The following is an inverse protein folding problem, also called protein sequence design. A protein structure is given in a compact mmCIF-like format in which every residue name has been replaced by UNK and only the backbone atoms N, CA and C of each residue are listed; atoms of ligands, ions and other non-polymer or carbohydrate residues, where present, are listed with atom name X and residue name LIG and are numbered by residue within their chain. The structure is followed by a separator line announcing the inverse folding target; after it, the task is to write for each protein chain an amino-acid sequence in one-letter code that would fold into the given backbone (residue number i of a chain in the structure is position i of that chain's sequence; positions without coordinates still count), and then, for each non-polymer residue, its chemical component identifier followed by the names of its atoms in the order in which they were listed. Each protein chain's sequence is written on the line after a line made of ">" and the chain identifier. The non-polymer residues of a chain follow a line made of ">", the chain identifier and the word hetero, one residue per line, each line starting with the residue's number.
data_IF_955638099590
#
_entry.id   IF_955638099590
#
_cell.length_a   1.000
_cell.length_b   1.000
_cell.length_c   1.000
_cell.angle_alpha   90.00
_cell.angle_beta   90.00
_cell.angle_gamma   90.00
#
_symmetry.space_group_name_H-M   'P 1'
#
loop_
_entity.id
_entity.type
_entity.pdbx_description
1 polymer ?
#
# COMPACT_ATOMS: atom_id res chain seq x y z
N UNK A 1 -24.81 1.26 29.23
CA UNK A 1 -24.96 1.19 27.84
C UNK A 1 -23.86 1.94 26.87
N UNK A 2 -22.49 1.05 26.34
CA UNK A 2 -21.55 1.79 25.49
C UNK A 2 -21.87 1.73 24.40
N UNK A 3 -22.18 2.44 24.07
CA UNK A 3 -21.96 3.01 22.50
C UNK A 3 -20.52 2.80 21.89
N UNK A 4 -19.98 1.72 21.28
CA UNK A 4 -18.84 1.25 21.12
C UNK A 4 -18.73 2.26 19.76
N UNK A 5 -18.88 3.57 19.13
CA UNK A 5 -18.84 3.93 17.87
C UNK A 5 -17.67 3.53 17.65
N UNK A 6 -17.77 2.68 16.47
CA UNK A 6 -16.77 2.10 15.62
C UNK A 6 -15.73 2.97 15.02
N UNK A 7 -14.68 2.62 15.55
CA UNK A 7 -13.34 3.38 15.42
C UNK A 7 -12.51 3.32 13.74
N UNK A 8 -13.43 2.11 13.15
CA UNK A 8 -13.40 1.67 11.92
C UNK A 8 -14.25 2.07 10.55
N UNK A 9 -14.26 3.48 9.82
CA UNK A 9 -15.32 3.35 8.67
C UNK A 9 -14.37 2.22 7.12
N UNK A 10 -15.69 1.43 6.93
CA UNK A 10 -14.97 0.89 5.38
C UNK A 10 -16.04 1.76 4.19
N UNK A 11 -14.56 2.53 3.65
CA UNK A 11 -14.92 3.84 2.45
C UNK A 11 -15.21 2.44 1.07
N UNK A 12 -14.75 1.37 1.00
CA UNK A 12 -14.97 0.65 0.07
C UNK A 12 -14.73 -1.01 0.32
N UNK A 13 -14.76 -1.99 -0.42
CA UNK A 13 -15.04 -3.09 -0.33
C UNK A 13 -15.05 -4.03 -1.53
N UNK A 14 -14.40 -5.50 -1.69
CA UNK A 14 -14.75 -6.36 -2.36
C UNK A 14 -15.95 -7.35 -1.83
N UNK A 15 -16.48 -7.14 -0.76
CA UNK A 15 -17.23 -8.35 -0.47
C UNK A 15 -18.39 -8.69 -1.05
N UNK A 16 -18.57 -8.21 -2.19
CA UNK A 16 -20.19 -8.10 -2.91
C UNK A 16 -19.42 -8.54 -4.36
N UNK A 17 -17.86 -8.64 -4.82
CA UNK A 17 -17.51 -9.01 -5.38
C UNK A 17 -16.91 -10.76 -6.16
N UNK A 18 -16.95 -11.21 -5.39
CA UNK A 18 -17.02 -12.66 -5.34
C UNK A 18 -15.94 -13.25 -5.47
N UNK A 19 -14.73 -12.72 -5.06
CA UNK A 19 -13.16 -12.57 -5.03
C UNK A 19 -13.23 -14.25 -4.50
N UNK A 20 -12.31 -14.92 -4.52
CA UNK A 20 -12.05 -15.92 -3.98
C UNK A 20 -10.71 -16.16 -3.19
N UNK A 21 -10.56 -16.61 -1.90
CA UNK A 21 -9.58 -16.48 -0.86
C UNK A 21 -8.77 -15.14 -0.70
N UNK A 22 -8.95 -14.27 -1.89
CA UNK A 22 -8.76 -12.59 -1.72
C UNK A 22 -10.20 -12.00 -1.08
N UNK A 23 -9.40 -10.86 0.05
CA UNK A 23 -10.74 -10.08 0.21
C UNK A 23 -9.76 -8.60 0.02
N UNK A 24 -10.31 -7.27 -0.26
CA UNK A 24 -9.82 -6.27 0.19
C UNK A 24 -11.07 -5.20 0.57
N UNK A 25 -10.47 -4.16 1.33
CA UNK A 25 -11.03 -3.49 2.15
C UNK A 25 -10.34 -2.10 2.14
N UNK A 26 -10.63 -0.85 2.12
CA UNK A 26 -10.21 0.10 2.11
C UNK A 26 -11.17 0.71 3.14
N UNK A 27 -10.25 1.65 3.99
CA UNK A 27 -10.79 1.95 5.56
C UNK A 27 -10.08 3.17 6.37
N UNK A 28 -11.35 3.76 7.02
CA UNK A 28 -10.87 5.23 7.02
C UNK A 28 -10.71 5.12 9.18
N UNK A 29 -9.47 4.72 9.70
CA UNK A 29 -9.49 4.35 11.08
C UNK A 29 -9.25 5.92 12.13
N UNK A 30 -10.15 5.93 12.65
CA UNK A 30 -10.04 7.33 13.46
C UNK A 30 -9.03 7.36 14.35
N UNK A 31 -8.29 8.07 14.76
CA UNK A 31 -7.60 8.08 16.18
C UNK A 31 -8.14 7.42 17.43
N UNK A 32 -7.05 6.69 18.21
CA UNK A 32 -7.13 5.86 19.07
C UNK A 32 -6.54 4.41 19.03
N UNK A 33 -7.44 3.89 19.81
CA UNK A 33 -6.89 2.44 20.21
C UNK A 33 -7.92 1.69 20.21
N UNK A 34 -7.51 0.61 19.05
CA UNK A 34 -8.67 -0.35 18.56
C UNK A 34 -8.10 -2.02 18.79
N UNK A 35 -9.09 -2.55 19.29
CA UNK A 35 -8.30 -3.66 19.44
C UNK A 35 -8.88 -4.71 17.77
N UNK A 36 -7.83 -5.43 17.60
CA UNK A 36 -8.29 -6.32 15.95
C UNK A 36 -8.43 -7.42 16.06
N UNK A 37 -9.03 -8.50 16.29
CA UNK A 37 -9.35 -9.92 16.83
C UNK A 37 -8.52 -10.55 15.49
N UNK A 38 -8.24 -11.78 15.75
CA UNK A 38 -7.69 -12.66 15.09
C UNK A 38 -8.51 -13.08 14.44
N UNK A 39 -8.27 -13.53 13.24
CA UNK A 39 -9.02 -13.91 12.19
C UNK A 39 -8.68 -15.46 11.65
N UNK A 40 -9.50 -16.24 10.79
CA UNK A 40 -8.63 -17.38 9.79
C UNK A 40 -8.11 -17.13 8.99
N UNK A 41 -8.14 -16.15 7.95
CA UNK A 41 -7.46 -15.53 7.30
C UNK A 41 -5.87 -14.58 7.78
N UNK A 42 -4.97 -14.51 6.83
CA UNK A 42 -4.03 -13.82 6.68
C UNK A 42 -4.25 -12.17 6.94
N UNK A 43 -3.90 -11.20 7.01
CA UNK A 43 -4.21 -9.31 6.81
C UNK A 43 -2.82 -8.88 6.58
N UNK A 44 -2.83 -8.08 5.34
CA UNK A 44 -2.17 -7.11 5.47
C UNK A 44 -2.86 -5.61 5.45
N UNK A 45 -2.18 -5.04 6.05
CA UNK A 45 -2.68 -3.29 6.31
C UNK A 45 -1.55 -2.42 5.76
N UNK A 46 -1.77 -2.25 4.27
CA UNK A 46 -1.05 -1.00 3.71
C UNK A 46 -1.80 0.53 3.77
N UNK A 47 -0.16 1.42 4.74
CA UNK A 47 -0.90 2.25 5.04
C UNK A 47 -1.03 3.39 4.04
N UNK A 48 -1.89 4.09 4.04
CA UNK A 48 -2.19 5.23 2.78
C UNK A 48 -2.43 6.98 3.52
N UNK A 49 -1.78 7.86 2.93
CA UNK A 49 -1.74 9.25 3.44
C UNK A 49 -0.67 9.65 4.23
N UNK A 50 -1.15 10.66 4.91
CA UNK A 50 -0.31 11.34 6.24
C UNK A 50 0.44 10.28 7.01
N UNK A 51 1.56 10.72 7.45
CA UNK A 51 2.11 9.72 8.77
C UNK A 51 1.60 9.77 9.63
N UNK A 52 1.43 8.72 10.55
CA UNK A 52 0.84 8.54 11.61
C UNK A 52 2.12 8.24 12.52
N UNK A 53 2.15 8.54 14.31
CA UNK A 53 2.49 7.46 15.40
C UNK A 53 1.62 6.44 15.77
N UNK A 54 1.89 5.22 15.00
CA UNK A 54 1.38 4.12 15.43
C UNK A 54 2.11 3.37 16.66
N UNK A 55 1.59 2.82 17.87
CA UNK A 55 1.89 1.58 18.85
C UNK A 55 1.03 0.94 18.50
N UNK A 56 1.67 -0.50 18.38
CA UNK A 56 1.13 -1.74 17.89
C UNK A 56 1.45 -2.44 19.29
N UNK A 57 0.59 -3.61 19.87
CA UNK A 57 0.41 -4.77 20.74
C UNK A 57 0.40 -6.07 19.88
N UNK A 58 1.01 -6.98 19.50
CA UNK A 58 0.51 -7.95 18.50
C UNK A 58 1.62 -8.99 19.05
N UNK A 59 1.63 -10.40 19.05
CA UNK A 59 2.53 -11.48 18.94
C UNK A 59 3.48 -11.13 20.45
N UNK A 60 2.88 -10.87 21.68
CA UNK A 60 4.05 -10.63 22.62
C UNK A 60 4.91 -9.28 21.88
N UNK A 61 4.74 -8.38 21.27
CA UNK A 61 5.60 -7.42 20.75
C UNK A 61 4.71 -6.39 21.24
N UNK A 62 5.86 -5.48 21.61
CA UNK A 62 5.07 -3.62 22.07
C UNK A 62 5.95 -2.78 20.71
N UNK A 63 5.36 -2.03 20.03
CA UNK A 63 6.40 -1.59 18.79
C UNK A 63 5.90 -0.39 18.66
N UNK A 64 6.02 0.51 19.03
CA UNK A 64 6.03 2.06 18.40
C UNK A 64 6.91 2.57 17.11
N UNK A 65 6.17 3.12 16.38
CA UNK A 65 7.00 3.59 15.06
C UNK A 65 6.03 4.85 14.62
N UNK A 66 6.84 5.25 13.40
CA UNK A 66 6.26 6.42 12.96
C UNK A 66 5.96 5.45 11.38
N UNK A 67 4.54 5.28 10.99
CA UNK A 67 4.18 4.35 9.85
C UNK A 67 3.64 5.34 8.71
N UNK A 68 4.09 5.61 7.38
CA UNK A 68 4.14 5.94 6.59
C UNK A 68 3.40 5.36 5.31
N UNK A 69 2.77 6.04 4.46
CA UNK A 69 2.64 6.00 3.66
C UNK A 69 3.07 5.07 2.69
N UNK A 70 2.83 3.87 2.23
CA UNK A 70 3.21 2.36 1.85
C UNK A 70 3.73 1.27 2.44
N UNK A 71 3.93 1.77 4.21
CA UNK A 71 4.18 0.61 5.15
C UNK A 71 3.16 -0.71 5.03
N UNK A 72 3.70 -1.55 5.05
CA UNK A 72 3.03 -2.80 5.16
C UNK A 72 3.28 -3.27 6.33
N UNK A 73 1.99 -3.91 6.89
CA UNK A 73 2.29 -4.91 8.22
C UNK A 73 1.27 -5.73 7.83
N UNK A 74 1.95 -7.03 7.99
CA UNK A 74 1.67 -8.44 8.26
C UNK A 74 1.51 -9.13 9.20
N UNK A 75 0.22 -9.64 9.56
CA UNK A 75 -0.89 -10.35 10.42
C UNK A 75 -1.27 -11.78 9.94
N UNK A 76 -0.61 -12.75 10.89
CA UNK A 76 -0.92 -13.91 10.08
C UNK A 76 -2.73 -14.19 10.80
N UNK A 77 -2.46 -15.59 10.14
CA UNK A 77 -4.52 -15.77 10.68
C UNK A 77 -3.67 -16.41 12.36
N UNK A 78 -5.41 -16.10 12.85
CA UNK A 78 -5.30 -16.79 14.18
C UNK A 78 -4.57 -15.36 15.35
N UNK A 79 -3.86 -14.21 14.74
CA UNK A 79 -3.46 -13.39 15.56
C UNK A 79 -3.65 -12.20 15.80
N UNK A 80 -4.20 -11.82 17.43
CA UNK A 80 -4.70 -10.44 17.30
C UNK A 80 -3.89 -9.60 17.83
N UNK A 81 -4.57 -8.68 18.24
CA UNK A 81 -3.25 -7.26 18.81
C UNK A 81 -4.00 -6.05 18.64
N UNK A 82 -4.13 -5.10 19.61
CA UNK A 82 -3.91 -3.77 19.82
C UNK A 82 -3.35 -2.90 18.68
N UNK A 83 -4.08 -1.87 18.16
CA UNK A 83 -3.69 -0.96 17.16
C UNK A 83 -3.87 0.32 17.66
N UNK A 84 -2.89 1.26 18.29
CA UNK A 84 -3.15 2.68 18.49
C UNK A 84 -2.41 3.44 17.38
N UNK A 85 -3.38 4.59 16.80
CA UNK A 85 -2.95 5.70 16.09
C UNK A 85 -3.25 7.41 17.03
N UNK A 86 -2.12 8.08 16.63
CA UNK A 86 -2.12 9.42 17.18
C UNK A 86 -3.21 10.32 16.27
N UNK A 87 -3.52 10.24 15.14
CA UNK A 87 -4.51 10.98 14.32
C UNK A 87 -5.32 9.93 13.25
N UNK A 88 -5.93 10.55 12.71
CA UNK A 88 -6.99 9.36 11.61
C UNK A 88 -6.19 9.25 10.55
N UNK A 89 -6.07 7.62 10.16
CA UNK A 89 -5.30 7.55 9.18
C UNK A 89 -6.17 6.26 7.82
N UNK A 90 -6.03 6.12 6.89
CA UNK A 90 -6.59 5.19 5.92
C UNK A 90 -5.53 4.53 5.67
N UNK A 91 -6.15 2.92 5.74
CA UNK A 91 -5.50 1.47 5.48
C UNK A 91 -5.83 0.95 4.05
N UNK A 92 -5.63 0.00 3.39
CA UNK A 92 -5.77 -0.86 2.31
C UNK A 92 -5.72 -2.07 3.31
N UNK A 93 -6.93 -2.79 3.76
CA UNK A 93 -6.60 -4.20 4.57
C UNK A 93 -7.09 -4.80 3.33
N UNK A 94 -6.10 -6.10 3.45
CA UNK A 94 -5.96 -7.17 2.36
C UNK A 94 -6.67 -8.39 3.63
N UNK A 95 -7.22 -9.35 2.55
CA UNK A 95 -7.31 -10.35 3.62
C UNK A 95 -6.75 -11.43 2.67
N UNK A 96 -6.10 -12.29 3.07
CA UNK A 96 -5.89 -14.07 2.29
C UNK A 96 -5.85 -15.25 3.19
N UNK A 97 -6.77 -16.13 2.58
CA UNK A 97 -6.89 -17.24 2.78
C UNK A 97 -6.10 -18.20 2.86
N UNK A 98 -5.32 -18.89 4.25
CA UNK A 98 -4.24 -20.08 3.56
C UNK A 98 -4.17 -20.59 2.70
N UNK A 99 -5.63 -21.23 2.36
CA UNK A 99 -5.54 -22.09 0.80
C UNK A 99 -4.95 -21.60 -0.47
N UNK A 100 -5.23 -20.14 -0.29
CA UNK A 100 -4.66 -19.00 -1.36
C UNK A 100 -2.87 -19.07 -1.35
N UNK A 101 -2.26 -19.11 0.30
CA UNK A 101 -1.11 -19.69 0.07
C UNK A 101 -0.50 -20.76 -0.10
N UNK A 102 -1.40 -21.71 0.13
CA UNK A 102 -1.07 -23.51 0.37
C UNK A 102 -1.19 -23.29 -1.38
N UNK A 103 -1.85 -22.76 -1.89
CA UNK A 103 -1.79 -22.75 -3.76
C UNK A 103 -1.13 -22.29 -4.30
N UNK A 104 -0.20 -20.77 -3.75
CA UNK A 104 1.16 -20.33 -4.58
C UNK A 104 1.75 -21.17 -3.81
N UNK A 105 2.53 -21.75 -3.09
CA UNK A 105 3.48 -22.48 -2.68
C UNK A 105 3.38 -23.57 -3.12
N UNK A 106 1.89 -24.88 -3.90
CA UNK A 106 2.33 -25.75 -4.79
C UNK A 106 2.74 -25.02 -6.26
N UNK A 107 2.49 -24.20 -6.27
CA UNK A 107 3.17 -23.15 -7.75
C UNK A 107 4.45 -23.15 -7.86
N UNK A 108 5.12 -22.86 -6.57
CA UNK A 108 6.62 -22.26 -6.67
C UNK A 108 6.98 -24.13 -6.35
N UNK A 109 6.70 -25.03 -6.36
CA UNK A 109 6.97 -26.52 -5.78
C UNK A 109 7.41 -26.44 -4.41
N UNK A 110 6.85 -25.68 -3.54
CA UNK A 110 7.22 -25.67 -2.17
C UNK A 110 5.86 -27.09 -1.42
N UNK A 111 6.16 -26.89 -0.19
CA UNK A 111 5.31 -28.07 1.11
C UNK A 111 3.82 -27.06 1.11
N UNK A 112 2.92 -26.83 0.97
CA UNK A 112 2.07 -26.20 1.30
C UNK A 112 1.62 -26.08 2.50
N UNK A 113 2.24 -27.15 3.12
CA UNK A 113 1.46 -27.60 4.50
C UNK A 113 2.68 -27.21 5.20
N UNK A 114 4.04 -26.88 5.07
CA UNK A 114 4.69 -26.31 5.64
C UNK A 114 4.90 -24.48 5.09
N UNK A 115 3.76 -23.85 4.66
CA UNK A 115 3.88 -22.67 4.18
C UNK A 115 3.32 -21.67 5.61
N UNK A 116 4.00 -20.73 6.13
CA UNK A 116 3.46 -19.80 7.42
C UNK A 116 3.67 -18.71 7.15
N UNK A 117 3.14 -17.76 7.59
CA UNK A 117 3.34 -16.22 7.58
C UNK A 117 4.20 -15.74 9.20
N UNK A 118 5.09 -15.37 8.93
CA UNK A 118 5.64 -14.30 10.19
C UNK A 118 5.01 -12.95 10.18
N UNK A 119 5.06 -12.54 11.55
CA UNK A 119 4.44 -11.39 11.49
C UNK A 119 5.68 -10.25 11.25
N UNK A 120 5.10 -9.52 10.20
CA UNK A 120 6.47 -8.42 10.01
C UNK A 120 5.20 -6.95 10.01
N UNK A 121 6.26 -5.65 10.60
CA UNK A 121 5.58 -4.70 10.49
C UNK A 121 6.35 -4.20 10.19
N UNK A 122 5.96 -2.97 9.46
CA UNK A 122 6.34 -1.68 8.59
C UNK A 122 7.51 -2.47 7.38
N UNK A 123 7.09 -3.08 6.81
CA UNK A 123 7.68 -3.60 5.75
C UNK A 123 7.86 -2.91 4.65
N UNK A 124 8.57 -2.69 3.74
CA UNK A 124 8.75 -1.86 2.55
C UNK A 124 9.03 -3.11 1.61
N UNK A 125 8.06 -3.01 0.88
CA UNK A 125 8.13 -3.84 -0.35
C UNK A 125 7.28 -3.78 -1.73
N UNK A 126 7.97 -2.56 -3.01
CA UNK A 126 7.73 -2.33 -3.70
C UNK A 126 6.45 -3.03 -4.88
N UNK A 127 7.07 -4.46 -4.86
CA UNK A 127 6.20 -5.28 -5.90
C UNK A 127 4.42 -5.82 -4.88
N UNK A 128 5.15 -6.11 -3.82
CA UNK A 128 3.89 -5.98 -2.91
C UNK A 128 2.72 -5.35 -3.43
N UNK A 129 3.23 -3.54 -2.95
CA UNK A 129 2.78 -2.33 -3.22
C UNK A 129 2.31 -2.16 -4.40
N UNK A 130 3.05 -3.11 -5.38
CA UNK A 130 2.17 -2.73 -6.96
C UNK A 130 0.95 -3.70 -7.28
N UNK A 131 1.53 -4.79 -6.09
CA UNK A 131 -0.12 -5.37 -6.78
C UNK A 131 -1.17 -4.90 -5.51
N UNK A 132 -0.75 -4.14 -4.76
CA UNK A 132 -2.03 -3.98 -3.68
C UNK A 132 -2.34 -2.96 -4.46
N UNK A 133 -1.54 -2.19 -5.27
CA UNK A 133 -2.09 -0.61 -5.69
C UNK A 133 -3.43 -1.63 -7.19
N UNK A 134 -3.19 -2.27 -7.55
CA UNK A 134 -4.13 -3.14 -8.46
C UNK A 134 -5.44 -3.30 -7.98
N UNK A 135 -4.95 -4.33 -6.48
CA UNK A 135 -6.22 -4.63 -6.12
C UNK A 135 -7.12 -3.28 -5.76
N UNK A 136 -6.47 -2.35 -5.14
CA UNK A 136 -6.95 -0.86 -4.74
C UNK A 136 -7.94 -0.37 -6.15
N UNK A 137 -7.40 -0.32 -7.13
CA UNK A 137 -7.96 0.05 -8.34
C UNK A 137 -9.30 -0.91 -8.68
N UNK A 138 -9.02 -2.20 -8.21
CA UNK A 138 -10.67 -3.25 -8.90
C UNK A 138 -11.01 -2.49 -8.07
N UNK A 139 -11.10 -2.43 -7.11
CA UNK A 139 -12.06 -2.50 -5.73
C UNK A 139 -12.81 -0.93 -5.95
N UNK A 140 -12.16 0.11 -6.05
CA UNK A 140 -12.47 1.73 -6.82
C UNK A 140 -13.56 1.46 -8.20
N UNK A 141 -13.38 0.39 -9.02
CA UNK A 141 -13.38 0.57 -10.32
C UNK A 141 -15.30 0.63 -10.33
N UNK A 142 -16.31 1.54 -11.13
CA UNK A 142 -17.28 1.45 -11.31
C UNK A 142 -17.77 0.09 -12.04
N UNK A 143 -17.31 -0.19 -12.87
CA UNK A 143 -17.11 -1.20 -13.54
C UNK A 143 -15.81 -1.89 -13.33
N UNK A 144 -15.70 -3.21 -12.41
CA UNK A 144 -14.74 -3.83 -12.53
C UNK A 144 -14.64 -4.81 -13.56
N UNK A 145 -13.60 -5.28 -13.52
CA UNK A 145 -12.67 -6.15 -14.34
C UNK A 145 -13.37 -7.74 -13.83
N UNK A 146 -13.05 -8.91 -15.38
CA UNK A 146 -13.51 -9.83 -14.59
C UNK A 146 -13.02 -10.72 -13.73
N UNK A 147 -13.60 -11.37 -12.73
CA UNK A 147 -13.12 -12.00 -11.33
C UNK A 147 -11.77 -12.91 -11.75
N UNK A 148 -11.43 -13.27 -12.63
CA UNK A 148 -10.19 -14.14 -13.23
C UNK A 148 -8.61 -12.54 -12.73
N UNK A 149 -8.85 -11.84 -12.98
CA UNK A 149 -8.09 -10.74 -12.88
C UNK A 149 -7.77 -10.42 -11.41
N UNK A 150 -9.01 -10.31 -10.53
CA UNK A 150 -9.11 -10.19 -9.18
C UNK A 150 -8.64 -11.46 -8.51
N UNK A 151 -8.74 -12.59 -9.32
CA UNK A 151 -7.96 -14.16 -8.80
C UNK A 151 -6.68 -14.29 -9.15
N UNK A 152 -6.13 -13.59 -10.02
CA UNK A 152 -4.92 -13.70 -10.64
C UNK A 152 -4.16 -12.99 -9.93
N UNK A 153 -4.26 -11.58 -9.46
CA UNK A 153 -3.86 -10.79 -8.40
C UNK A 153 -3.55 -11.04 -7.12
N UNK A 154 -4.64 -11.71 -6.57
CA UNK A 154 -4.33 -12.67 -5.29
C UNK A 154 -3.57 -13.52 -5.53
N UNK A 155 -3.33 -14.34 -6.65
CA UNK A 155 -2.00 -15.64 -6.98
C UNK A 155 -1.04 -14.56 -6.75
N UNK A 156 -0.48 -13.81 -7.53
CA UNK A 156 0.83 -13.00 -7.36
C UNK A 156 0.70 -12.08 -6.03
N UNK A 157 -0.13 -11.81 -5.44
CA UNK A 157 -0.09 -11.69 -4.02
C UNK A 157 0.75 -12.33 -2.94
N UNK A 158 -0.27 -13.69 -2.55
CA UNK A 158 0.15 -14.96 -2.17
C UNK A 158 1.56 -15.44 -2.81
N UNK A 159 1.81 -15.51 -4.31
CA UNK A 159 3.07 -15.94 -4.45
C UNK A 159 3.87 -14.99 -3.96
N UNK A 160 3.85 -13.81 -3.81
CA UNK A 160 5.07 -12.94 -3.44
C UNK A 160 5.00 -13.24 -2.36
N UNK A 161 4.21 -13.46 -1.42
CA UNK A 161 4.21 -13.71 -0.05
C UNK A 161 4.67 -15.04 0.70
N UNK A 162 4.83 -15.73 -0.06
CA UNK A 162 5.19 -16.83 0.32
C UNK A 162 6.85 -17.18 -0.39
N UNK A 163 7.32 -16.61 -1.40
CA UNK A 163 8.50 -16.42 -1.93
C UNK A 163 9.97 -15.17 -0.68
N UNK A 164 8.74 -13.87 -0.15
CA UNK A 164 9.22 -13.51 0.96
C UNK A 164 9.69 -13.87 2.01
N UNK A 165 9.01 -15.05 2.07
CA UNK A 165 9.15 -15.85 3.76
C UNK A 165 9.89 -17.16 3.31
N UNK A 166 10.16 -17.66 2.43
CA UNK A 166 11.46 -18.20 1.65
C UNK A 166 12.74 -17.46 2.12
N UNK A 167 12.98 -16.37 1.57
CA UNK A 167 14.40 -15.84 1.07
C UNK A 167 15.04 -15.10 2.44
N UNK A 168 14.39 -15.81 3.67
CA UNK A 168 15.41 -15.46 4.92
C UNK A 168 16.40 -16.74 4.85
N UNK A 169 16.56 -17.47 3.43
CA UNK A 169 17.45 -18.25 4.07
C UNK A 169 18.01 -18.79 2.95
N UNK A 170 18.07 -18.03 1.87
CA UNK A 170 18.87 -18.09 0.84
C UNK A 170 19.00 -16.35 0.34
N UNK A 171 20.09 -15.61 1.34
CA UNK A 171 20.66 -14.38 1.23
C UNK A 171 21.88 -15.01 0.55
N UNK A 172 21.71 -14.89 -1.29
CA UNK A 172 22.70 -15.36 -2.08
C UNK A 172 22.48 -14.77 -3.56
N UNK A 173 23.28 -13.66 -4.62
CA UNK A 173 23.14 -13.76 -5.38
C UNK A 173 22.09 -12.95 -6.13
N UNK A 174 20.77 -12.37 -5.45
CA UNK A 174 20.44 -11.37 -6.92
C UNK A 174 19.81 -10.48 -6.01
N UNK A 175 20.82 -9.77 -5.00
CA UNK A 175 20.62 -8.10 -4.55
C UNK A 175 21.02 -7.44 -5.64
N UNK A 176 21.84 -7.67 -6.20
CA UNK A 176 22.58 -6.63 -7.31
C UNK A 176 21.85 -5.94 -8.22
N UNK A 177 20.87 -6.32 -8.46
CA UNK A 177 19.98 -6.01 -9.95
C UNK A 177 18.51 -5.35 -9.30
N UNK A 178 18.23 -4.77 -7.61
CA UNK A 178 17.24 -4.45 -7.51
C UNK A 178 18.09 -3.44 -6.40
N UNK A 179 17.08 -2.48 -5.71
CA UNK A 179 17.47 -1.29 -4.85
C UNK A 179 17.17 -2.93 -3.39
N UNK A 180 17.78 -2.24 -2.60
CA UNK A 180 17.45 -2.58 -1.32
C UNK A 180 16.89 -2.39 -0.36
N UNK A 181 15.95 -3.06 0.51
CA UNK A 181 15.09 -2.42 1.89
C UNK A 181 15.39 -0.88 1.98
N UNK A 182 16.55 -0.87 2.27
CA UNK A 182 16.89 0.75 3.04
C UNK A 182 16.92 1.37 2.02
N UNK A 183 17.15 1.21 0.65
CA UNK A 183 17.49 2.43 -0.08
C UNK A 183 15.88 2.62 -0.74
N UNK A 184 15.08 1.36 -1.04
CA UNK A 184 13.65 1.59 -0.96
C UNK A 184 13.27 2.30 0.08
N UNK A 185 13.28 2.38 1.31
CA UNK A 185 12.62 3.00 2.31
C UNK A 185 13.38 4.40 2.30
N UNK A 186 14.74 4.60 1.98
CA UNK A 186 14.93 5.75 2.45
C UNK A 186 14.22 6.89 0.74
N UNK A 187 14.01 6.32 -0.59
CA UNK A 187 13.55 6.75 -1.65
C UNK A 187 12.29 7.31 -1.11
N UNK A 188 11.50 5.94 -1.00
CA UNK A 188 10.08 6.51 -1.04
C UNK A 188 9.39 7.23 0.42
N UNK A 189 10.47 7.26 1.49
CA UNK A 189 10.05 8.55 2.83
C UNK A 189 10.57 9.64 2.01
N UNK A 190 11.82 10.52 1.39
CA UNK A 190 12.17 11.39 0.86
C UNK A 190 10.94 12.05 -0.37
N UNK A 191 10.57 10.71 -1.29
CA UNK A 191 9.61 11.39 -2.11
C UNK A 191 8.50 11.69 -1.45
N UNK A 192 7.98 11.22 -0.43
CA UNK A 192 6.53 11.48 0.35
C UNK A 192 6.83 12.80 1.16
N UNK A 193 8.05 13.28 1.79
CA UNK A 193 8.30 14.11 2.45
C UNK A 193 8.18 15.23 1.45
N UNK A 194 8.74 14.98 0.45
CA UNK A 194 9.13 15.99 -0.49
C UNK A 194 7.77 16.10 -1.77
N UNK A 195 6.48 15.57 -1.89
CA UNK A 195 5.77 15.26 -2.59
C UNK A 195 5.56 16.70 -3.71
N UNK A 196 5.25 17.55 -2.44
CA UNK A 196 4.76 18.85 -3.50
C UNK A 196 5.90 19.74 -3.49
N UNK A 197 7.41 19.08 -4.01
CA UNK A 197 8.28 19.77 -4.16
C UNK A 197 8.85 19.62 -5.60
N UNK A 198 9.67 20.04 -6.21
CA UNK A 198 10.38 19.84 -7.60
C UNK A 198 11.45 18.49 -6.88
N UNK A 199 11.29 17.74 -7.52
CA UNK A 199 12.29 16.11 -7.45
C UNK A 199 12.95 15.69 -8.42
N UNK A 200 14.46 15.78 -8.56
CA UNK A 200 15.32 15.58 -9.23
C UNK A 200 15.59 14.27 -8.96
N UNK A 201 16.14 13.49 -10.20
CA UNK A 201 16.88 12.62 -10.05
C UNK A 201 18.14 12.56 -9.47
N UNK A 202 18.63 13.52 -10.00
CA UNK A 202 19.77 13.45 -9.12
C UNK A 202 19.67 13.85 -7.40
N UNK A 203 19.39 14.77 -6.96
CA UNK A 203 18.52 14.16 -5.51
C UNK A 203 18.57 12.97 -4.94
N UNK A 204 17.11 11.62 -5.47
CA UNK A 204 17.14 11.18 -5.51
C UNK A 204 18.39 9.90 -5.68
N UNK A 205 18.71 10.18 -6.46
CA UNK A 205 20.34 9.22 -6.50
C UNK A 205 21.18 9.91 -5.38
N UNK A 206 21.54 10.69 -4.76
CA UNK A 206 21.96 11.10 -3.56
C UNK A 206 21.49 10.18 -2.25
N UNK A 207 20.46 10.54 -1.97
CA UNK A 207 19.42 9.72 -1.01
C UNK A 207 20.06 8.55 -1.08
N UNK A 208 19.72 8.00 -2.37
CA UNK A 208 19.56 6.25 -2.44
C UNK A 208 21.34 5.48 -2.33
N UNK A 209 22.12 6.60 -2.28
CA UNK A 209 23.49 6.18 -2.10
C UNK A 209 23.80 5.93 -3.32
N UNK A 210 24.01 6.45 -4.49
CA UNK A 210 23.87 5.83 -6.25
C UNK A 210 24.02 6.73 -7.18
N UNK A 211 24.71 6.70 -8.46
CA UNK A 211 24.68 7.41 -9.70
C UNK A 211 23.16 7.60 -9.90
N UNK A 212 22.95 8.49 -11.02
CA UNK A 212 21.51 8.85 -11.22
C UNK A 212 21.82 7.55 -12.72
N UNK A 213 23.25 6.77 -12.64
CA UNK A 213 23.18 5.91 -14.09
C UNK A 213 22.61 4.81 -13.61
N UNK A 214 22.88 4.52 -12.35
CA UNK A 214 22.77 3.21 -11.12
C UNK A 214 20.72 3.41 -10.71
N UNK A 215 20.66 4.69 -10.57
CA UNK A 215 19.68 4.47 -9.98
C UNK A 215 18.52 4.51 -10.68
N UNK A 216 18.19 4.75 -12.24
CA UNK A 216 17.29 4.25 -12.63
C UNK A 216 16.80 2.90 -13.34
N UNK A 217 17.94 2.21 -13.83
CA UNK A 217 17.38 0.66 -13.39
C UNK A 217 17.12 0.13 -12.89
N UNK A 218 18.03 0.37 -11.52
CA UNK A 218 17.33 -0.82 -10.12
C UNK A 218 16.08 -0.23 -9.45
N UNK A 219 15.61 1.15 -10.20
CA UNK A 219 14.17 1.80 -9.77
C UNK A 219 13.54 1.19 -10.24
N UNK A 220 13.53 1.34 -11.32
CA UNK A 220 12.96 0.14 -12.58
C UNK A 220 12.24 -1.10 -11.95
N UNK A 221 13.60 -1.81 -12.04
CA UNK A 221 13.86 -3.14 -11.37
C UNK A 221 12.80 -3.59 -9.93
N UNK A 222 12.97 -2.32 -9.60
CA UNK A 222 12.28 -2.60 -7.99
C UNK A 222 10.79 -2.40 -8.32
N UNK A 223 10.72 -1.08 -8.84
CA UNK A 223 8.86 -0.44 -8.32
C UNK A 223 8.40 -0.60 -9.91
N UNK A 224 8.89 -1.73 -10.86
CA UNK A 224 8.79 -2.04 -12.07
C UNK A 224 7.75 -0.94 -13.04
N UNK A 225 8.09 0.60 -12.78
CA UNK A 225 7.82 1.79 -13.71
C UNK A 225 9.22 2.97 -13.09
N UNK A 226 9.17 4.01 -14.28
CA UNK A 226 10.39 4.44 -13.98
C UNK A 226 10.34 5.91 -12.62
N UNK A 227 10.99 6.56 -12.30
CA UNK A 227 11.30 7.40 -11.18
C UNK A 227 9.58 8.59 -11.33
N UNK A 228 9.93 8.83 -12.50
CA UNK A 228 8.59 10.17 -12.36
C UNK A 228 7.09 9.74 -13.18
N UNK A 229 7.31 8.23 -13.58
CA UNK A 229 6.13 7.75 -13.19
C UNK A 229 5.98 7.25 -12.29
N UNK A 230 6.77 7.15 -11.29
CA UNK A 230 6.37 6.93 -9.86
C UNK A 230 5.77 8.21 -8.68
N UNK A 231 6.68 9.52 -9.16
CA UNK A 231 6.39 10.28 -8.04
C UNK A 231 5.05 10.79 -8.68
N UNK A 232 4.54 10.65 -10.14
CA UNK A 232 3.31 11.32 -10.61
C UNK A 232 2.06 10.29 -10.09
N UNK A 233 2.33 9.28 -9.99
CA UNK A 233 1.25 8.32 -8.97
C UNK A 233 1.10 8.24 -7.59
N UNK A 234 2.33 8.98 -7.31
CA UNK A 234 2.15 9.18 -5.75
C UNK A 234 1.38 10.74 -5.69
N UNK A 235 1.65 12.19 -6.32
CA UNK A 235 0.83 13.04 -6.63
C UNK A 235 -0.55 12.76 -7.03
N UNK A 236 -1.24 12.67 -7.97
CA UNK A 236 -2.06 11.91 -8.10
C UNK A 236 -3.22 11.48 -7.31
N UNK A 237 -2.63 10.42 -6.20
CA UNK A 237 -3.16 9.70 -5.24
C UNK A 237 -3.27 10.69 -3.94
N UNK A 238 -2.01 11.56 -3.56
CA UNK A 238 -2.30 12.43 -2.85
C UNK A 238 -3.63 13.98 -3.10
N UNK A 239 -3.41 13.85 -4.21
CA UNK A 239 -4.55 14.95 -5.09
C UNK A 239 -5.86 14.17 -4.99
N UNK A 240 -6.04 13.05 -4.85
CA UNK A 240 -7.17 12.11 -4.91
C UNK A 240 -7.99 12.38 -3.04
N UNK A 241 -6.69 12.02 -2.28
CA UNK A 241 -6.98 11.86 -1.05
C UNK A 241 -7.33 13.59 -0.34
N UNK A 242 -6.81 14.76 -1.15
CA UNK A 242 -7.30 15.86 -0.48
C UNK A 242 -8.62 16.36 -0.86
N UNK A 243 -9.01 16.22 -2.25
CA UNK A 243 -10.44 16.25 -2.59
C UNK A 243 -11.11 15.52 -2.17
N UNK A 244 -11.36 14.59 -1.18
CA UNK A 244 -12.03 14.01 -0.33
C UNK A 244 -12.43 14.42 0.87
N UNK A 245 -10.86 14.97 1.44
CA UNK A 245 -10.91 15.37 2.88
C UNK A 245 -10.71 16.49 3.24
N UNK A 246 -10.36 17.52 2.63
CA UNK A 246 -9.88 19.37 2.52
C UNK A 246 -10.96 19.58 2.07
N UNK A 247 -11.52 20.77 2.97
CA UNK A 247 -13.06 21.73 2.31
C UNK A 247 -11.26 22.76 1.68
N UNK A 248 -10.75 23.06 0.56
CA UNK A 248 -9.56 23.40 -0.13
C UNK A 248 -10.56 23.92 -1.59
N UNK A 249 -10.00 25.32 -2.56
CA UNK A 249 -10.14 25.28 -3.63
C UNK A 249 -9.24 24.55 -4.45
N UNK A 250 -9.52 23.70 -5.81
CA UNK A 250 -8.99 22.99 -6.31
C UNK A 250 -7.57 23.35 -6.91
N UNK A 251 -6.83 24.34 -6.98
CA UNK A 251 -5.90 25.27 -7.41
C UNK A 251 -5.03 25.20 -6.35
N UNK A 252 -5.61 25.12 -5.02
CA UNK A 252 -4.66 24.89 -3.67
C UNK A 252 -4.34 23.05 -3.48
N UNK A 253 -5.22 22.68 -4.10
CA UNK A 253 -5.20 20.98 -4.09
C UNK A 253 -3.92 20.55 -4.77
N UNK A 254 -4.18 21.42 -5.89
CA UNK A 254 -2.70 20.74 -7.22
C UNK A 254 -1.46 21.44 -6.60
N UNK A 255 -1.20 22.34 -6.10
CA UNK A 255 -0.20 22.55 -5.36
C UNK A 255 0.40 21.72 -4.07
N UNK A 256 -0.33 21.60 -3.37
CA UNK A 256 -0.54 20.62 -2.26
C UNK A 256 0.07 19.30 -2.19
N UNK A 257 -0.63 18.73 -3.79
CA UNK A 257 -0.55 17.50 -4.17
C UNK A 257 0.97 17.54 -5.18
N UNK A 258 1.33 18.89 -5.43
CA UNK A 258 3.01 18.64 -5.83
C UNK A 258 2.71 19.03 -7.49
N UNK A 259 1.56 19.59 -8.04
CA UNK A 259 1.31 20.19 -9.76
C UNK A 259 1.30 21.23 -9.44
N UNK A 260 1.91 22.16 -11.03
CA UNK A 260 2.44 23.09 -11.07
C UNK A 260 0.96 23.83 -10.87
N UNK A 261 -0.03 23.58 -11.81
CA UNK A 261 -1.27 24.05 -11.55
C UNK A 261 -2.50 23.09 -11.05
N UNK A 262 -3.71 23.74 -11.23
CA UNK A 262 -4.87 22.99 -11.07
C UNK A 262 -4.83 21.74 -12.97
N UNK A 263 -4.58 22.27 -14.24
CA UNK A 263 -4.75 21.69 -15.05
C UNK A 263 -3.81 20.20 -15.47
N UNK A 264 -2.77 20.81 -15.01
CA UNK A 264 -2.09 19.88 -14.79
C UNK A 264 -2.49 18.47 -14.25
N UNK A 265 -2.98 18.61 -12.79
CA UNK A 265 -3.30 17.95 -12.12
C UNK A 265 -4.28 17.37 -12.80
N UNK A 266 -5.40 17.96 -13.41
CA UNK A 266 -6.83 17.21 -14.31
C UNK A 266 -5.86 16.51 -15.28
N UNK A 267 -4.83 16.72 -16.03
CA UNK A 267 -4.82 16.01 -16.87
C UNK A 267 -3.88 14.50 -16.38
N UNK A 268 -3.11 14.43 -14.89
CA UNK A 268 -2.78 13.50 -14.71
C UNK A 268 -3.49 12.38 -14.41
N UNK A 269 -4.64 13.13 -13.21
CA UNK A 269 -5.88 12.34 -12.69
C UNK A 269 -6.60 11.56 -13.88
N UNK A 270 -7.01 12.76 -15.08
CA UNK A 270 -7.39 12.28 -15.96
C UNK A 270 -7.09 11.07 -17.08
N UNK A 271 -5.36 10.76 -17.14
CA UNK A 271 -5.04 9.76 -17.84
C UNK A 271 -4.16 8.88 -16.80
N UNK A 272 -4.09 8.66 -15.08
CA UNK A 272 -3.74 7.56 -14.23
C UNK A 272 -5.20 6.93 -13.85
N UNK A 273 -6.08 7.38 -13.64
CA UNK A 273 -7.32 7.56 -12.67
C UNK A 273 -8.56 7.11 -13.93
N UNK A 274 -8.79 7.87 -14.80
CA UNK A 274 -9.41 7.56 -15.90
C UNK A 274 -11.10 8.85 -15.45
N UNK A 275 -10.51 9.41 -13.82
CA UNK A 275 -11.34 10.60 -13.85
C UNK A 275 -10.75 11.52 -13.14
N UNK A 276 -11.72 13.07 -13.20
CA UNK A 276 -11.38 14.23 -13.51
C UNK A 276 -11.72 14.89 -11.74
N UNK A 277 -10.87 15.75 -11.19
CA UNK A 277 -11.26 16.26 -9.97
C UNK A 277 -12.53 16.44 -9.43
N UNK A 278 -13.29 16.99 -10.52
CA UNK A 278 -14.68 17.25 -10.34
C UNK A 278 -16.13 15.88 -10.24
N UNK A 279 -15.54 14.77 -10.63
CA UNK A 279 -15.96 13.62 -11.03
C UNK A 279 -15.81 13.04 -9.20
N UNK A 280 -14.39 12.77 -9.08
CA UNK A 280 -14.46 12.53 -7.92
C UNK A 280 -15.22 13.72 -6.64
N UNK A 281 -15.14 14.20 -6.84
CA UNK A 281 -16.17 14.75 -6.08
C UNK A 281 -17.35 14.91 -5.48
N UNK A 282 -18.04 14.50 -6.86
CA UNK A 282 -19.32 14.01 -6.94
C UNK A 282 -19.51 12.40 -6.66
N UNK A 283 -18.80 12.19 -6.62
CA UNK A 283 -18.80 10.52 -5.94
C UNK A 283 -19.17 10.28 -4.64
N UNK A 284 -18.82 11.54 -4.04
CA UNK A 284 -18.50 11.56 -2.41
C UNK A 284 -19.22 12.47 -1.53
N UNK A 285 -20.29 12.94 -2.39
CA UNK A 285 -21.65 14.02 -1.76
C UNK A 285 -22.35 13.72 -2.19
#
# INVERSE_FOLDING_TARGET
>A
MDHLSSSTATLLSSRDRGWKGLGAEFLHIRAGRTHVPGTESHRLGIHFGRAVNAHCQCDGRDLRRQQKHGDIDIVPAGMDGWWEDDRDCTILRLTVRPELLQAAARELGQDPETVSLAPRFQLRDARLESIAWAIKAEIEATVPSDITYAETLGMALAIRLVDNNGQRLSATNNDRAALSSRQQRRLTDFIEDHIDQSLSLADLAIVAGLSVSHLKPLFHTTFGMPVHKYVLTRRVERAKALLLTADMPLAQIALAAGFAHQSHMTHWMRRLLGLTPGMIMRMHS
#
